data_IF_389119049778
#
_entry.id   IF_389119049778
#
_cell.length_a   1.000
_cell.length_b   1.000
_cell.length_c   1.000
_cell.angle_alpha   90.00
_cell.angle_beta   90.00
_cell.angle_gamma   90.00
#
_symmetry.space_group_name_H-M   'P 1'
#
loop_
_entity.id
_entity.type
_entity.pdbx_description
1 polymer ?
#
# COMPACT_ATOMS: atom_id res chain seq x y z
N UNK A 1 11.03 18.52 -6.36
CA UNK A 1 10.71 17.70 -6.76
C UNK A 1 11.56 16.28 -6.83
N UNK A 2 10.83 15.21 -6.08
CA UNK A 2 11.48 13.55 -6.15
C UNK A 2 12.20 13.32 -7.51
N UNK A 3 13.19 11.92 -7.02
CA UNK A 3 13.05 11.19 -8.60
C UNK A 3 12.04 10.67 -8.91
N UNK A 4 11.31 10.45 -8.29
CA UNK A 4 10.24 9.68 -8.64
C UNK A 4 9.19 10.33 -9.46
N UNK A 5 8.73 11.88 -8.99
CA UNK A 5 8.11 12.75 -9.49
C UNK A 5 8.66 13.34 -11.00
N UNK A 6 9.53 13.28 -10.94
CA UNK A 6 10.55 13.50 -12.40
C UNK A 6 10.11 12.48 -13.44
N UNK A 7 10.66 11.37 -12.84
CA UNK A 7 10.55 10.05 -14.10
C UNK A 7 9.01 9.86 -13.82
N UNK A 8 8.02 9.98 -13.19
CA UNK A 8 6.44 10.14 -13.86
C UNK A 8 5.95 11.16 -14.92
N UNK A 9 6.32 12.42 -14.69
CA UNK A 9 6.29 13.67 -15.56
C UNK A 9 6.76 13.00 -16.90
N UNK A 10 8.04 12.41 -16.77
CA UNK A 10 8.55 11.89 -18.63
C UNK A 10 7.60 11.28 -18.63
N UNK A 11 7.47 9.99 -18.28
CA UNK A 11 6.22 9.02 -18.90
C UNK A 11 5.07 9.44 -19.46
N UNK A 12 4.63 10.69 -18.88
CA UNK A 12 3.15 11.56 -18.99
C UNK A 12 3.84 12.48 -20.23
N UNK A 13 4.70 13.00 -20.43
CA UNK A 13 4.85 13.78 -21.86
C UNK A 13 5.72 12.75 -22.83
N UNK A 14 5.32 11.57 -22.87
CA UNK A 14 5.21 10.28 -23.96
C UNK A 14 6.66 10.07 -24.10
N UNK A 15 7.67 10.20 -23.18
CA UNK A 15 9.20 10.31 -23.13
C UNK A 15 9.10 8.93 -22.87
N UNK A 16 9.57 8.02 -23.41
CA UNK A 16 10.17 6.43 -23.45
C UNK A 16 11.50 6.17 -23.02
N UNK A 17 11.45 5.47 -21.61
CA UNK A 17 12.68 5.05 -21.20
C UNK A 17 13.50 4.66 -22.35
N UNK A 18 14.31 5.00 -22.85
CA UNK A 18 15.63 4.23 -23.44
C UNK A 18 16.72 4.14 -22.43
N UNK A 19 16.71 2.53 -22.24
CA UNK A 19 17.73 2.11 -21.20
C UNK A 19 18.78 2.49 -21.33
N UNK A 20 19.59 3.70 -21.41
CA UNK A 20 20.56 3.45 -21.39
C UNK A 20 20.92 2.58 -20.65
N UNK A 21 21.75 0.66 -21.26
CA UNK A 21 22.49 -0.20 -20.71
C UNK A 21 22.86 0.10 -19.14
N UNK A 22 22.27 -0.63 -18.53
CA UNK A 22 22.94 -0.13 -16.87
C UNK A 22 24.21 -1.29 -17.04
N UNK A 23 25.16 0.04 -17.29
CA UNK A 23 26.86 -0.37 -17.12
C UNK A 23 26.70 -0.52 -15.91
N UNK A 24 27.38 -1.71 -15.12
CA UNK A 24 27.19 -2.27 -14.08
C UNK A 24 28.34 -1.54 -13.23
N UNK A 25 29.24 -0.75 -13.37
CA UNK A 25 30.65 0.15 -13.07
C UNK A 25 30.27 1.30 -12.52
N UNK A 26 29.48 2.03 -12.76
CA UNK A 26 29.55 3.37 -12.53
C UNK A 26 29.19 4.37 -11.21
N UNK A 27 27.85 3.80 -10.71
CA UNK A 27 26.64 4.11 -10.04
C UNK A 27 27.77 3.59 -8.20
N UNK A 28 28.66 3.03 -7.69
CA UNK A 28 29.45 2.54 -6.76
C UNK A 28 30.25 4.07 -6.01
N UNK A 29 30.09 4.94 -6.23
CA UNK A 29 31.33 5.87 -6.29
C UNK A 29 30.61 7.35 -6.14
N UNK A 30 29.51 7.61 -5.17
CA UNK A 30 29.23 8.43 -4.63
C UNK A 30 27.61 8.12 -3.42
N UNK A 31 28.11 8.39 -2.34
CA UNK A 31 27.45 8.06 -1.34
C UNK A 31 26.18 8.94 -1.38
N UNK A 32 24.85 8.46 -1.64
CA UNK A 32 23.72 9.05 -1.04
C UNK A 32 23.50 9.83 -2.99
N UNK A 33 22.04 9.41 -3.14
CA UNK A 33 21.21 9.80 -4.20
C UNK A 33 21.37 9.96 -5.58
N UNK A 34 19.89 9.70 -6.35
CA UNK A 34 20.05 9.01 -7.36
C UNK A 34 19.83 10.36 -9.04
N UNK A 35 21.06 9.80 -9.47
CA UNK A 35 21.05 10.34 -11.42
C UNK A 35 19.85 10.04 -11.96
N UNK A 36 19.57 10.56 -12.72
CA UNK A 36 18.42 10.05 -13.74
C UNK A 36 19.26 10.34 -15.19
N UNK A 37 19.27 9.64 -15.53
CA UNK A 37 20.09 9.97 -17.43
C UNK A 37 19.01 9.68 -18.08
N UNK A 38 18.66 10.53 -19.64
CA UNK A 38 17.94 10.17 -20.38
C UNK A 38 18.40 10.53 -21.99
N UNK A 39 18.34 9.71 -22.53
CA UNK A 39 18.48 9.84 -23.92
C UNK A 39 17.17 11.06 -25.14
N UNK A 40 17.47 12.04 -25.59
CA UNK A 40 16.90 13.41 -26.23
C UNK A 40 16.69 13.20 -27.72
N UNK A 41 17.73 12.71 -28.42
CA UNK A 41 17.50 12.17 -29.46
C UNK A 41 17.25 11.45 -30.42
N UNK A 42 17.09 11.13 -31.36
CA UNK A 42 15.81 10.28 -32.23
C UNK A 42 16.83 8.94 -33.38
N UNK A 43 16.03 7.93 -33.43
CA UNK A 43 16.56 6.76 -33.60
C UNK A 43 16.46 6.98 -35.55
N UNK A 44 17.67 7.61 -36.17
CA UNK A 44 17.73 7.24 -37.02
C UNK A 44 19.45 7.19 -37.79
N UNK A 45 20.27 7.26 -36.80
CA UNK A 45 21.39 7.39 -37.27
C UNK A 45 21.59 6.12 -36.41
N UNK A 46 22.76 4.70 -36.82
CA UNK A 46 23.08 3.81 -36.39
C UNK A 46 24.42 4.68 -35.82
N UNK A 47 24.77 5.65 -35.12
CA UNK A 47 25.54 6.24 -34.58
C UNK A 47 25.50 7.18 -33.07
N UNK A 48 26.28 6.12 -32.27
CA UNK A 48 26.27 6.58 -31.10
C UNK A 48 26.79 8.56 -30.76
N UNK A 49 27.54 8.48 -31.76
CA UNK A 49 28.45 10.20 -31.77
C UNK A 49 27.27 11.17 -31.59
N UNK A 50 26.11 11.15 -31.36
CA UNK A 50 24.97 12.31 -31.58
C UNK A 50 23.99 12.09 -31.10
N UNK A 51 23.91 11.16 -29.93
CA UNK A 51 23.28 11.34 -29.17
C UNK A 51 22.97 12.34 -27.99
N UNK A 52 21.97 13.38 -27.60
CA UNK A 52 21.97 14.22 -26.70
C UNK A 52 21.41 13.71 -25.58
N UNK A 53 21.90 13.91 -24.46
CA UNK A 53 21.29 13.30 -23.17
C UNK A 53 20.73 14.92 -22.70
N UNK A 54 19.54 14.20 -21.51
CA UNK A 54 19.48 15.51 -20.55
C UNK A 54 19.18 14.46 -19.30
N UNK A 55 20.15 15.06 -18.31
CA UNK A 55 20.42 14.65 -16.90
C UNK A 55 19.25 15.09 -15.83
N UNK A 56 18.98 14.16 -15.04
CA UNK A 56 17.78 14.71 -13.79
C UNK A 56 18.45 14.31 -12.46
N UNK A 57 18.34 14.99 -11.39
CA UNK A 57 18.69 15.11 -10.16
C UNK A 57 17.33 15.46 -9.19
N UNK A 58 17.44 15.21 -8.07
CA UNK A 58 16.00 15.69 -7.02
C UNK A 58 17.03 16.39 -5.86
N UNK A 59 18.53 16.54 -6.03
CA UNK A 59 19.36 17.05 -5.55
C UNK A 59 19.35 18.90 -5.22
N UNK A 60 19.22 19.69 -4.53
CA UNK A 60 19.62 21.27 -4.94
C UNK A 60 20.99 21.78 -5.06
N UNK A 61 21.01 22.22 -6.17
CA UNK A 61 22.49 22.97 -7.10
C UNK A 61 23.20 23.40 -5.60
N UNK A 62 24.51 22.23 -5.98
CA UNK A 62 25.49 22.77 -4.94
C UNK A 62 26.86 22.40 -6.02
N UNK A 63 28.24 22.66 -5.31
CA UNK A 63 29.25 22.69 -6.05
C UNK A 63 29.63 21.34 -5.98
N UNK A 64 29.44 20.66 -5.01
CA UNK A 64 29.51 19.29 -4.69
C UNK A 64 28.79 18.03 -6.06
N UNK A 65 27.44 18.56 -6.66
CA UNK A 65 26.95 18.12 -7.57
C UNK A 65 27.61 18.61 -9.02
N UNK A 66 27.92 19.69 -9.23
CA UNK A 66 28.14 20.59 -10.15
C UNK A 66 29.46 19.69 -10.42
N UNK A 67 30.63 19.24 -9.34
CA UNK A 67 31.77 19.07 -9.87
C UNK A 67 31.83 17.54 -10.28
N UNK A 68 31.15 17.02 -9.17
CA UNK A 68 30.88 14.90 -9.55
C UNK A 68 30.06 15.42 -11.15
N UNK A 69 29.18 15.74 -11.55
CA UNK A 69 28.95 15.97 -12.73
C UNK A 69 29.75 15.91 -14.04
N UNK A 70 31.27 17.39 -13.44
CA UNK A 70 31.95 17.45 -14.58
C UNK A 70 32.92 16.43 -14.53
N UNK A 71 33.30 15.76 -12.91
CA UNK A 71 34.09 14.16 -13.30
C UNK A 71 33.50 13.14 -14.40
N UNK A 72 31.73 13.20 -14.13
CA UNK A 72 31.67 11.85 -14.68
C UNK A 72 31.79 12.01 -16.25
N UNK A 73 31.89 13.52 -16.62
CA UNK A 73 31.61 14.10 -18.36
C UNK A 73 33.27 14.01 -18.65
N UNK A 74 34.13 13.81 -18.00
CA UNK A 74 35.72 13.85 -17.87
C UNK A 74 36.36 12.35 -18.03
N UNK A 75 35.45 11.47 -17.19
CA UNK A 75 36.49 9.78 -17.22
C UNK A 75 35.86 9.38 -18.54
N UNK A 76 34.44 9.47 -19.27
CA UNK A 76 33.81 8.68 -19.86
C UNK A 76 33.89 8.61 -21.32
N UNK A 77 34.08 7.92 -22.39
CA UNK A 77 34.24 8.29 -23.85
C UNK A 77 32.91 8.41 -24.10
N UNK A 78 32.21 9.85 -23.75
CA UNK A 78 30.79 10.57 -24.01
C UNK A 78 30.83 11.51 -24.60
N UNK A 79 32.23 12.18 -25.02
CA UNK A 79 33.13 13.42 -25.59
C UNK A 79 32.46 14.12 -26.90
N UNK A 80 31.10 13.59 -26.93
CA UNK A 80 30.68 14.53 -28.04
C UNK A 80 29.24 14.59 -28.01
N UNK A 81 28.15 13.85 -26.93
CA UNK A 81 27.04 13.90 -26.81
C UNK A 81 26.53 15.37 -25.98
N UNK A 82 25.75 16.74 -26.61
CA UNK A 82 25.43 17.50 -25.92
C UNK A 82 24.17 17.09 -24.46
N UNK A 83 24.68 17.30 -23.14
CA UNK A 83 24.46 17.08 -22.19
C UNK A 83 23.81 18.31 -21.38
N UNK A 84 22.91 18.15 -20.82
CA UNK A 84 22.24 19.29 -19.95
C UNK A 84 21.94 18.46 -18.63
N UNK A 85 22.01 19.52 -17.60
CA UNK A 85 21.52 19.01 -16.18
C UNK A 85 21.01 20.03 -16.08
N UNK A 86 19.65 19.23 -15.33
CA UNK A 86 18.39 19.57 -15.02
C UNK A 86 18.55 19.74 -13.69
N UNK A 87 17.86 20.77 -12.80
CA UNK A 87 18.21 20.89 -11.08
C UNK A 87 16.86 21.20 -10.90
N UNK A 88 16.35 20.87 -10.15
CA UNK A 88 15.20 21.23 -9.81
C UNK A 88 15.05 22.64 -8.71
N UNK A 89 14.32 23.45 -9.03
CA UNK A 89 14.38 25.15 -7.99
C UNK A 89 12.96 24.38 -7.29
N UNK A 90 12.85 25.46 -7.18
CA UNK A 90 11.16 25.89 -6.16
C UNK A 90 10.34 26.13 -7.06
N UNK A 91 9.04 25.92 -6.79
CA UNK A 91 8.04 26.52 -7.59
C UNK A 91 7.79 25.64 -8.81
N UNK A 92 8.38 24.46 -9.24
CA UNK A 92 7.67 23.53 -10.49
C UNK A 92 8.82 24.03 -11.13
N UNK A 93 9.89 24.66 -11.41
CA UNK A 93 10.55 25.41 -12.00
C UNK A 93 12.44 23.97 -12.26
N UNK A 94 13.19 24.46 -13.52
CA UNK A 94 14.39 23.55 -13.06
C UNK A 94 15.39 24.34 -14.30
N UNK A 95 16.28 24.51 -13.16
CA UNK A 95 17.80 25.22 -13.72
C UNK A 95 18.67 24.03 -14.70
N UNK A 96 18.43 24.84 -16.07
CA UNK A 96 19.38 23.97 -17.22
C UNK A 96 20.57 24.93 -17.27
N UNK A 97 21.95 23.34 -16.88
CA UNK A 97 23.23 23.49 -17.11
C UNK A 97 23.99 23.02 -18.16
N UNK A 98 24.78 23.39 -18.64
CA UNK A 98 25.95 23.55 -19.38
C UNK A 98 26.94 22.25 -19.14
N UNK A 99 27.77 21.29 -20.17
CA UNK A 99 28.62 20.45 -19.56
C UNK A 99 29.64 21.34 -18.82
N UNK A 100 30.09 22.80 -19.10
CA UNK A 100 30.97 23.77 -18.22
C UNK A 100 30.14 24.35 -17.02
N UNK A 101 28.88 23.63 -16.36
CA UNK A 101 28.50 24.13 -15.17
C UNK A 101 27.59 25.58 -15.25
N UNK A 102 27.61 26.37 -16.57
CA UNK A 102 27.09 27.78 -16.75
C UNK A 102 25.60 27.27 -16.64
N UNK A 103 24.83 27.98 -15.98
CA UNK A 103 23.33 28.23 -16.38
C UNK A 103 22.79 29.09 -17.49
N UNK A 104 22.56 28.00 -18.03
CA UNK A 104 21.74 28.20 -19.65
C UNK A 104 20.49 28.83 -19.50
N UNK A 105 19.40 28.36 -18.96
CA UNK A 105 17.92 29.14 -18.32
C UNK A 105 17.49 28.48 -17.72
N UNK A 106 15.83 29.06 -16.78
CA UNK A 106 15.10 28.07 -15.55
C UNK A 106 13.98 28.13 -16.17
N UNK A 107 13.30 27.08 -16.67
CA UNK A 107 12.04 27.30 -17.11
C UNK A 107 11.10 25.87 -16.38
N UNK A 108 9.95 25.72 -16.53
CA UNK A 108 8.83 24.27 -16.12
C UNK A 108 9.44 23.39 -17.08
N UNK A 109 9.56 22.46 -16.58
CA UNK A 109 10.16 20.59 -17.23
C UNK A 109 9.64 20.41 -18.53
N UNK A 110 8.20 20.46 -18.60
CA UNK A 110 7.57 20.43 -20.08
C UNK A 110 7.93 21.60 -20.86
N UNK A 111 8.07 22.79 -20.96
CA UNK A 111 8.67 23.66 -21.70
C UNK A 111 9.82 23.08 -21.76
N UNK A 112 10.74 23.09 -21.47
CA UNK A 112 12.50 22.39 -21.25
C UNK A 112 12.40 21.06 -22.14
N UNK A 113 11.50 20.20 -22.38
CA UNK A 113 11.28 18.77 -23.19
C UNK A 113 10.59 19.12 -24.17
N UNK A 114 9.32 19.87 -24.46
CA UNK A 114 8.89 20.61 -25.70
C UNK A 114 9.57 21.58 -26.54
N UNK A 115 10.47 22.50 -26.37
CA UNK A 115 11.15 23.26 -26.69
C UNK A 115 12.55 22.40 -27.18
N UNK A 116 12.66 21.57 -26.78
CA UNK A 116 14.01 20.80 -27.74
C UNK A 116 14.06 19.91 -29.04
N UNK A 117 13.90 19.95 -30.08
CA UNK A 117 13.86 20.10 -31.18
C UNK A 117 12.78 19.41 -32.02
N UNK A 118 12.86 18.18 -31.52
CA UNK A 118 12.30 16.49 -32.23
C UNK A 118 10.66 15.79 -31.08
N UNK A 119 10.19 16.25 -30.69
CA UNK A 119 9.27 15.58 -29.58
C UNK A 119 7.62 15.59 -30.01
N UNK A 120 7.24 16.28 -31.34
CA UNK A 120 5.74 16.64 -32.03
C UNK A 120 6.24 15.40 -32.96
N UNK A 121 5.63 14.57 -32.85
CA UNK A 121 4.45 13.59 -33.63
C UNK A 121 3.30 12.62 -32.69
N UNK A 122 3.63 12.49 -31.70
CA UNK A 122 2.01 11.44 -30.97
C UNK A 122 1.24 11.87 -30.37
N UNK A 123 0.89 13.64 -30.14
CA UNK A 123 -0.29 14.45 -29.62
C UNK A 123 -1.32 14.61 -30.73
N UNK A 124 -1.64 14.11 -32.27
CA UNK A 124 -2.39 14.23 -32.64
C UNK A 124 -3.08 13.32 -33.13
N UNK A 125 -4.41 12.65 -32.15
CA UNK A 125 -5.79 12.56 -32.54
C UNK A 125 -6.46 12.58 -31.42
N UNK A 126 -7.70 13.16 -32.22
CA UNK A 126 -8.74 13.49 -30.99
C UNK A 126 -9.43 12.52 -30.52
N UNK A 127 -9.74 12.70 -29.11
CA UNK A 127 -10.68 12.68 -28.22
C UNK A 127 -10.84 13.51 -27.00
N UNK A 128 -11.91 14.20 -26.63
CA UNK A 128 -12.60 15.45 -25.71
C UNK A 128 -12.49 14.56 -24.34
N UNK A 129 -11.77 14.29 -23.75
CA UNK A 129 -12.18 14.17 -21.99
C UNK A 129 -11.10 14.64 -20.89
N UNK A 130 -10.82 16.04 -21.20
CA UNK A 130 -9.91 16.39 -20.99
C UNK A 130 -9.98 17.73 -19.61
N UNK A 131 -11.08 17.41 -19.17
CA UNK A 131 -11.03 18.37 -17.69
C UNK A 131 -11.69 17.88 -16.40
N UNK A 132 -10.94 16.61 -16.37
CA UNK A 132 -11.16 15.87 -14.89
C UNK A 132 -9.58 16.40 -13.56
N UNK A 133 -9.85 17.30 -12.82
CA UNK A 133 -8.64 17.98 -12.08
C UNK A 133 -8.31 16.44 -11.24
N UNK A 134 -6.94 15.87 -11.51
CA UNK A 134 -6.37 14.80 -11.38
C UNK A 134 -5.75 14.80 -10.20
N UNK A 135 -6.62 14.78 -8.80
CA UNK A 135 -6.10 14.74 -7.21
C UNK A 135 -5.21 13.21 -7.50
N UNK A 136 -4.05 13.57 -6.84
CA UNK A 136 -2.92 12.78 -6.69
C UNK A 136 -3.14 12.01 -5.32
N UNK A 137 -4.30 11.40 -4.70
CA UNK A 137 -4.44 10.95 -3.70
C UNK A 137 -3.50 9.47 -3.14
N UNK A 138 -2.29 9.71 -3.00
CA UNK A 138 -1.54 8.95 -2.08
C UNK A 138 -2.56 8.10 -1.18
N UNK A 139 -2.98 7.05 -0.81
CA UNK A 139 -4.01 6.71 0.47
C UNK A 139 -3.23 6.68 1.83
N UNK A 140 -3.32 7.83 2.37
CA UNK A 140 -2.10 7.94 3.68
C UNK A 140 -2.76 7.05 4.70
N UNK A 141 -3.42 5.78 4.35
CA UNK A 141 -3.92 5.11 5.59
C UNK A 141 -2.52 3.86 6.03
N UNK A 142 -2.41 3.70 7.28
CA UNK A 142 -1.37 2.91 7.59
C UNK A 142 -1.92 1.91 8.39
N UNK A 143 -2.23 0.78 7.90
CA UNK A 143 -3.40 -0.66 8.74
C UNK A 143 -2.81 -1.01 9.80
N UNK A 144 -3.96 -1.00 10.82
CA UNK A 144 -3.53 -1.47 11.99
C UNK A 144 -4.40 -2.77 12.54
N UNK A 145 -3.27 -3.53 13.06
CA UNK A 145 -3.86 -5.05 13.48
C UNK A 145 -3.76 -5.33 14.69
N UNK A 146 -4.51 -5.22 15.93
CA UNK A 146 -4.36 -5.08 16.94
C UNK A 146 -5.44 -6.25 17.98
N UNK A 147 -4.95 -7.06 18.62
CA UNK A 147 -5.74 -7.53 19.51
C UNK A 147 -5.83 -6.74 20.78
N UNK A 148 -7.26 -6.44 21.62
CA UNK A 148 -7.19 -5.99 22.67
C UNK A 148 -7.85 -7.00 23.97
N UNK A 149 -6.97 -7.69 24.56
CA UNK A 149 -6.86 -8.33 25.45
C UNK A 149 -6.97 -7.84 27.02
N UNK A 150 -7.37 -9.35 27.35
CA UNK A 150 -7.73 -8.52 29.21
C UNK A 150 -9.00 -9.38 30.24
N UNK A 151 -9.11 -9.11 31.04
CA UNK A 151 -10.04 -10.44 31.63
C UNK A 151 -11.33 -9.70 31.39
N UNK A 152 -12.71 -10.59 31.13
CA UNK A 152 -13.87 -10.22 31.34
C UNK A 152 -14.37 -9.03 31.98
N UNK A 153 -15.44 -8.36 31.06
CA UNK A 153 -15.88 -7.27 31.45
C UNK A 153 -14.82 -5.63 31.62
N UNK A 154 -13.65 -5.80 31.12
CA UNK A 154 -12.30 -4.41 30.78
C UNK A 154 -12.73 -3.59 30.10
N UNK A 155 -13.86 -4.03 29.27
CA UNK A 155 -14.52 -2.71 28.23
C UNK A 155 -13.48 -2.85 27.12
N UNK A 156 -13.34 -3.84 26.60
CA UNK A 156 -12.34 -4.04 25.31
C UNK A 156 -13.29 -3.91 24.02
N UNK A 157 -14.67 -4.38 24.03
CA UNK A 157 -15.63 -4.13 22.96
C UNK A 157 -16.06 -3.02 22.93
N UNK A 158 -15.91 -2.11 24.14
CA UNK A 158 -16.49 -0.63 24.44
C UNK A 158 -15.36 0.44 23.77
N UNK A 159 -14.30 -0.06 23.85
CA UNK A 159 -13.10 0.49 23.78
C UNK A 159 -13.26 0.71 21.73
N UNK A 160 -13.09 -0.41 21.16
CA UNK A 160 -13.25 -0.27 19.60
C UNK A 160 -14.54 0.37 19.31
N UNK A 161 -15.77 0.26 20.07
CA UNK A 161 -17.07 0.62 19.68
C UNK A 161 -16.85 1.96 19.72
N UNK A 162 -15.78 2.73 20.78
CA UNK A 162 -15.89 4.11 20.82
C UNK A 162 -14.48 4.69 20.02
N UNK A 163 -13.60 4.15 19.70
CA UNK A 163 -12.41 4.41 18.26
C UNK A 163 -13.08 4.33 17.50
N UNK A 164 -14.19 3.86 16.88
CA UNK A 164 -14.73 3.65 16.08
C UNK A 164 -16.41 4.27 15.54
N UNK A 165 -16.73 5.24 16.81
CA UNK A 165 -17.90 6.04 17.17
C UNK A 165 -18.00 6.66 15.52
N UNK A 166 -17.11 7.20 14.96
CA UNK A 166 -17.21 8.62 13.74
C UNK A 166 -16.95 7.49 12.62
N UNK A 167 -16.33 6.57 12.48
CA UNK A 167 -16.38 5.26 11.25
C UNK A 167 -17.88 4.73 10.96
N UNK A 168 -18.05 5.05 9.47
CA UNK A 168 -19.30 5.16 8.74
C UNK A 168 -19.81 3.30 8.85
N UNK A 169 -21.02 3.01 8.91
CA UNK A 169 -21.61 1.39 9.53
C UNK A 169 -21.07 0.55 7.75
N UNK A 170 -20.61 1.40 6.96
CA UNK A 170 -20.48 0.62 5.16
C UNK A 170 -19.18 0.10 5.69
N UNK A 171 -18.45 0.89 6.63
CA UNK A 171 -17.11 1.19 6.90
C UNK A 171 -16.73 -0.28 7.47
N UNK A 172 -17.14 -0.75 8.35
CA UNK A 172 -17.42 -1.29 9.52
C UNK A 172 -17.58 -3.00 9.29
N UNK A 173 -17.04 -3.90 9.30
CA UNK A 173 -18.01 -5.44 9.47
C UNK A 173 -17.34 -5.89 10.88
N UNK A 174 -18.65 -6.43 11.98
CA UNK A 174 -17.96 -6.69 13.04
C UNK A 174 -18.62 -8.27 13.02
N UNK A 175 -17.34 -9.17 13.70
CA UNK A 175 -18.13 -10.40 13.94
C UNK A 175 -17.93 -11.00 15.11
N UNK A 176 -17.78 -12.67 15.48
CA UNK A 176 -17.85 -12.91 17.44
C UNK A 176 -17.53 -13.98 17.00
N UNK A 177 -16.05 -14.31 17.34
CA UNK A 177 -15.65 -16.06 16.33
C UNK A 177 -16.39 -16.85 17.93
N UNK A 178 -16.98 -17.91 17.63
CA UNK A 178 -17.48 -19.25 18.60
C UNK A 178 -16.92 -20.52 18.31
N UNK A 179 -16.76 -21.31 19.11
CA UNK A 179 -16.36 -22.81 18.91
C UNK A 179 -16.92 -23.56 17.65
N UNK A 180 -17.82 -23.20 16.94
CA UNK A 180 -18.03 -24.11 16.10
C UNK A 180 -18.50 -22.98 14.79
N UNK A 181 -17.45 -21.51 14.62
CA UNK A 181 -17.92 -20.67 14.05
C UNK A 181 -16.62 -21.05 12.60
N UNK A 182 -16.77 -21.37 11.60
CA UNK A 182 -15.82 -21.92 10.36
C UNK A 182 -15.17 -20.97 9.47
N UNK A 183 -14.09 -21.70 8.62
CA UNK A 183 -13.69 -20.59 7.17
C UNK A 183 -15.24 -20.59 6.41
N UNK A 184 -15.74 -21.29 6.02
CA UNK A 184 -16.97 -21.17 5.37
C UNK A 184 -17.74 -19.86 5.69
N UNK A 185 -18.16 -20.17 7.14
CA UNK A 185 -18.80 -18.63 7.38
C UNK A 185 -17.86 -17.06 7.45
N UNK A 186 -16.91 -17.33 7.56
CA UNK A 186 -15.94 -16.04 7.33
C UNK A 186 -15.57 -15.66 6.30
N UNK A 187 -15.05 -16.21 5.20
CA UNK A 187 -14.31 -16.43 3.77
C UNK A 187 -15.50 -16.57 2.76
N UNK A 188 -16.44 -17.51 2.84
CA UNK A 188 -18.00 -17.45 2.36
C UNK A 188 -18.04 -18.86 1.97
N UNK A 189 -19.07 -19.23 1.50
CA UNK A 189 -19.20 -20.98 0.79
C UNK A 189 -20.18 -20.77 -0.14
N UNK A 190 -20.28 -21.83 -0.91
CA UNK A 190 -21.34 -22.45 -2.14
C UNK A 190 -22.34 -22.96 -1.45
N UNK A 191 -23.20 -22.43 -1.72
CA UNK A 191 -25.16 -22.39 -1.10
C UNK A 191 -25.68 -22.65 -2.75
N UNK A 192 -26.63 -24.04 -2.31
CA UNK A 192 -27.40 -23.88 -3.47
C UNK A 192 -28.91 -22.74 -3.31
N UNK A 193 -28.61 -22.34 -3.86
CA UNK A 193 -30.46 -21.26 -4.27
C UNK A 193 -31.01 -21.87 -5.36
N UNK A 194 -32.25 -21.50 -4.88
CA UNK A 194 -33.67 -22.42 -5.45
C UNK A 194 -34.91 -21.15 -6.17
N UNK A 195 -34.36 -21.16 -7.79
CA UNK A 195 -35.08 -20.02 -8.24
C UNK A 195 -35.58 -21.40 -9.60
N UNK A 196 -36.29 -21.95 -9.25
CA UNK A 196 -36.95 -22.98 -10.16
C UNK A 196 -36.34 -23.78 -10.78
N UNK A 197 -35.00 -23.79 -10.62
CA UNK A 197 -34.14 -25.12 -10.63
C UNK A 197 -33.19 -24.72 -9.54
N UNK A 198 -32.24 -25.55 -8.95
CA UNK A 198 -31.00 -25.77 -7.70
C UNK A 198 -29.66 -24.84 -8.41
N UNK A 199 -29.58 -23.66 -8.49
CA UNK A 199 -28.22 -23.33 -8.71
C UNK A 199 -27.23 -23.34 -7.33
N UNK A 200 -26.22 -23.41 -7.68
CA UNK A 200 -24.75 -23.03 -6.53
C UNK A 200 -24.25 -21.77 -6.98
N UNK A 201 -24.60 -20.76 -6.07
CA UNK A 201 -24.18 -20.08 -5.75
C UNK A 201 -23.13 -19.04 -4.64
N UNK A 202 -21.81 -18.60 -5.02
CA UNK A 202 -20.83 -18.33 -4.17
C UNK A 202 -21.88 -17.25 -2.85
N UNK A 203 -21.65 -17.55 -1.55
CA UNK A 203 -22.29 -16.59 -0.80
C UNK A 203 -20.88 -15.89 -0.19
N UNK A 204 -20.62 -14.73 0.11
CA UNK A 204 -19.24 -14.38 0.38
C UNK A 204 -19.98 -14.25 1.96
N UNK A 205 -18.52 -14.19 2.89
CA UNK A 205 -19.05 -14.51 4.27
C UNK A 205 -17.78 -12.58 4.58
N UNK A 206 -18.15 -12.23 5.98
CA UNK A 206 -17.69 -10.82 6.42
C UNK A 206 -16.22 -10.38 6.19
N UNK A 207 -15.33 -11.28 5.94
CA UNK A 207 -13.87 -10.88 5.48
C UNK A 207 -13.89 -10.33 4.43
N UNK A 208 -14.63 -11.36 2.98
CA UNK A 208 -14.87 -11.45 1.53
C UNK A 208 -15.47 -9.99 1.40
N UNK A 209 -16.49 -9.82 1.93
CA UNK A 209 -17.42 -8.34 1.87
C UNK A 209 -16.41 -7.23 2.24
N UNK A 210 -15.58 -7.20 3.70
CA UNK A 210 -15.08 -5.82 3.76
C UNK A 210 -14.21 -5.64 2.61
N UNK A 211 -13.18 -6.83 2.57
CA UNK A 211 -12.32 -6.80 1.61
C UNK A 211 -13.12 -5.96 0.05
N UNK A 212 -13.64 -6.71 -0.36
CA UNK A 212 -14.29 -5.83 -1.01
C UNK A 212 -14.43 -4.48 -1.73
N UNK A 213 -15.33 -4.13 -0.47
CA UNK A 213 -15.83 -2.86 0.41
C UNK A 213 -13.93 -1.74 -0.03
N UNK A 214 -13.06 -2.25 0.50
CA UNK A 214 -11.81 -1.71 0.91
C UNK A 214 -10.98 -1.66 -0.48
N UNK A 215 -11.00 -2.31 -1.33
CA UNK A 215 -10.65 -2.33 -2.67
C UNK A 215 -11.56 -1.19 -3.49
N UNK A 216 -12.68 -1.42 -3.57
CA UNK A 216 -13.59 -0.51 -4.29
C UNK A 216 -13.19 0.92 -4.00
N UNK A 217 -13.12 1.06 -2.80
CA UNK A 217 -13.34 2.39 -1.88
C UNK A 217 -11.43 2.87 -1.22
N UNK A 218 -10.73 3.16 -2.32
CA UNK A 218 -9.36 3.16 -1.59
C UNK A 218 -9.02 4.06 -0.62
N UNK A 219 -9.94 5.29 -0.99
CA UNK A 219 -10.02 6.71 0.02
C UNK A 219 -10.69 6.58 1.21
N UNK A 220 -11.23 5.75 1.36
CA UNK A 220 -11.88 5.05 2.71
C UNK A 220 -11.25 4.36 3.63
N UNK A 221 -11.72 4.12 4.72
CA UNK A 221 -10.29 3.15 5.84
C UNK A 221 -12.02 2.53 6.35
N UNK A 222 -11.36 1.34 6.15
CA UNK A 222 -12.49 -0.15 6.38
C UNK A 222 -11.88 -0.41 8.01
N UNK A 223 -12.69 -1.28 8.47
CA UNK A 223 -12.03 -2.13 9.62
C UNK A 223 -13.32 -3.16 9.56
N UNK A 224 -12.16 -4.31 10.11
CA UNK A 224 -12.72 -5.61 10.62
C UNK A 224 -12.46 -5.92 11.91
N UNK A 225 -14.04 -5.51 12.84
CA UNK A 225 -14.12 -6.17 13.80
C UNK A 225 -13.95 -7.66 14.16
N UNK A 226 -13.33 -8.68 14.60
CA UNK A 226 -13.61 -9.65 15.20
C UNK A 226 -13.40 -9.71 16.89
N UNK A 227 -14.21 -10.17 17.29
CA UNK A 227 -14.55 -10.35 18.75
C UNK A 227 -14.49 -11.90 19.40
N UNK A 228 -13.86 -11.69 20.26
CA UNK A 228 -13.86 -13.16 20.80
C UNK A 228 -12.83 -13.98 20.00
N UNK A 229 -11.52 -13.39 19.70
CA UNK A 229 -10.80 -14.15 18.48
C UNK A 229 -10.27 -15.43 18.79
N UNK A 230 -10.26 -15.85 20.47
CA UNK A 230 -9.79 -16.78 20.52
C UNK A 230 -10.78 -17.89 20.83
N UNK A 231 -12.31 -17.63 21.17
CA UNK A 231 -13.12 -18.51 21.88
C UNK A 231 -13.45 -19.54 19.97
N UNK A 232 -13.20 -19.47 18.94
CA UNK A 232 -12.76 -19.95 17.90
C UNK A 232 -11.23 -20.76 17.55
N UNK A 233 -10.96 -21.54 16.89
CA UNK A 233 -9.64 -21.77 15.88
C UNK A 233 -9.28 -20.83 15.52
N UNK A 234 -8.98 -19.71 15.53
CA UNK A 234 -8.45 -18.46 14.48
C UNK A 234 -7.81 -19.07 13.28
N UNK A 235 -6.59 -19.79 13.93
CA UNK A 235 -6.24 -20.45 12.50
C UNK A 235 -7.16 -21.43 11.54
N UNK A 236 -7.72 -22.28 11.77
CA UNK A 236 -8.41 -22.56 10.91
C UNK A 236 -9.79 -21.82 10.46
N UNK A 237 -10.16 -20.66 11.18
CA UNK A 237 -11.18 -19.82 10.23
C UNK A 237 -10.30 -19.00 9.58
N UNK A 238 -9.75 -18.79 9.71
CA UNK A 238 -8.43 -17.85 8.69
C UNK A 238 -8.09 -18.82 7.58
N UNK A 239 -7.69 -20.08 7.52
CA UNK A 239 -7.23 -20.60 6.54
C UNK A 239 -5.96 -20.31 6.04
N UNK A 240 -6.25 -20.29 4.89
CA UNK A 240 -4.75 -19.34 4.05
C UNK A 240 -4.98 -17.79 4.35
N UNK A 241 -6.39 -17.63 4.35
CA UNK A 241 -5.88 -16.04 4.26
C UNK A 241 -5.15 -15.24 5.48
N UNK A 242 -5.09 -16.61 6.50
CA UNK A 242 -4.14 -16.03 7.56
C UNK A 242 -2.33 -15.49 7.21
N UNK A 243 -2.08 -15.81 5.61
CA UNK A 243 -0.89 -15.55 5.20
C UNK A 243 -0.75 -13.96 4.70
N UNK A 244 -2.36 -13.57 4.08
CA UNK A 244 -2.54 -12.40 3.84
C UNK A 244 -2.27 -10.94 5.44
N UNK A 245 -2.13 -11.42 6.31
CA UNK A 245 -1.78 -10.57 7.56
C UNK A 245 -0.82 -9.82 7.63
N UNK A 246 0.31 -10.16 7.20
CA UNK A 246 2.08 -10.10 7.32
C UNK A 246 1.66 -9.10 6.29
N UNK A 247 1.87 -7.76 6.60
CA UNK A 247 1.89 -6.64 6.04
C UNK A 247 3.46 -6.44 4.90
N UNK A 248 3.49 -5.49 4.28
CA UNK A 248 4.68 -4.56 3.65
C UNK A 248 5.31 -3.60 4.50
N UNK A 249 6.17 -2.85 4.70
CA UNK A 249 6.92 -2.15 5.19
C UNK A 249 7.22 -1.24 4.27
N UNK A 250 7.69 -0.28 5.10
CA UNK A 250 8.13 1.34 4.51
C UNK A 250 9.17 1.05 3.32
N UNK A 251 8.84 0.93 2.14
CA UNK A 251 10.11 1.39 1.23
C UNK A 251 10.23 -0.22 0.88
N UNK A 252 9.44 -1.09 1.01
CA UNK A 252 9.30 -2.82 0.41
C UNK A 252 8.49 -2.32 -0.47
N UNK A 253 8.51 -3.20 -1.50
CA UNK A 253 7.29 -2.93 -2.91
C UNK A 253 8.06 -4.51 -3.79
N UNK A 254 6.46 -5.22 -3.55
CA UNK A 254 6.06 -6.01 -4.93
C UNK A 254 5.70 -6.09 -6.02
N UNK A 255 6.56 -6.75 -6.98
CA UNK A 255 5.58 -6.12 -8.19
C UNK A 255 4.93 -7.67 -8.82
N UNK A 256 5.66 -8.80 -8.11
CA UNK A 256 5.46 -10.18 -8.43
C UNK A 256 4.37 -10.82 -7.71
N UNK A 257 3.28 -10.01 -8.36
CA UNK A 257 1.69 -9.60 -7.87
C UNK A 257 1.13 -11.12 -8.12
N UNK A 258 0.84 -11.83 -9.11
CA UNK A 258 -0.24 -12.61 -9.12
C UNK A 258 0.06 -14.12 -10.17
N UNK A 259 1.16 -14.12 -10.76
CA UNK A 259 1.84 -15.03 -11.75
C UNK A 259 2.65 -15.14 -12.17
N UNK A 260 3.58 -15.78 -12.15
CA UNK A 260 5.17 -15.55 -13.06
C UNK A 260 4.75 -15.49 -14.59
N UNK A 261 3.89 -16.00 -15.00
CA UNK A 261 3.18 -15.73 -16.43
C UNK A 261 2.85 -13.96 -17.04
N UNK A 262 2.49 -13.24 -15.87
CA UNK A 262 2.35 -11.98 -15.91
C UNK A 262 2.36 -10.51 -15.00
N UNK A 263 3.29 -10.94 -14.98
CA UNK A 263 4.40 -10.09 -13.74
C UNK A 263 4.53 -9.13 -13.65
N UNK A 264 3.51 -8.35 -14.40
CA UNK A 264 4.23 -6.84 -14.73
C UNK A 264 2.97 -6.02 -14.70
N UNK A 265 1.83 -6.31 -13.95
CA UNK A 265 0.57 -5.41 -14.22
C UNK A 265 0.19 -4.83 -12.55
N UNK A 266 0.06 -4.96 -11.71
CA UNK A 266 0.25 -4.87 -9.98
C UNK A 266 1.42 -4.73 -9.20
N UNK A 267 1.83 -3.36 -8.92
CA UNK A 267 2.87 -2.95 -8.04
C UNK A 267 2.20 -3.49 -6.76
N UNK A 268 2.75 -3.89 -5.84
CA UNK A 268 2.22 -3.50 -4.43
C UNK A 268 3.26 -2.88 -3.40
N UNK A 269 2.98 -2.12 -2.29
CA UNK A 269 3.80 -1.13 -1.59
C UNK A 269 3.05 -1.27 -0.10
N UNK A 270 4.09 -0.18 0.91
CA UNK A 270 3.86 -0.48 2.31
C UNK A 270 1.73 -0.72 2.43
N UNK A 271 2.03 -1.16 3.21
CA UNK A 271 0.59 -1.41 4.17
C UNK A 271 -0.20 -2.19 3.24
N UNK A 272 0.45 -2.99 1.81
CA UNK A 272 -0.40 -4.33 1.61
C UNK A 272 0.06 -5.45 2.33
N UNK A 273 -0.79 -6.59 1.92
CA UNK A 273 -0.36 -7.74 2.39
C UNK A 273 1.14 -8.07 1.35
N UNK A 274 2.38 -8.74 2.31
CA UNK A 274 3.42 -9.14 1.33
C UNK A 274 3.03 -10.66 1.04
N UNK A 275 2.36 -10.96 1.66
CA UNK A 275 1.70 -12.84 0.95
C UNK A 275 0.35 -12.30 -0.14
N UNK A 276 -0.23 -13.30 -0.71
CA UNK A 276 -1.46 -13.42 -1.93
C UNK A 276 -1.93 -14.85 -1.59
N UNK A 277 -3.10 -15.09 -2.10
CA UNK A 277 -3.94 -16.05 -2.13
C UNK A 277 -5.07 -16.43 -3.07
N UNK A 278 -4.59 -16.98 -3.37
CA UNK A 278 -5.54 -17.50 -4.87
C UNK A 278 -6.79 -18.32 -4.43
N UNK A 279 -7.90 -17.38 -4.75
CA UNK A 279 -9.61 -17.87 -4.39
C UNK A 279 -10.16 -17.13 -5.48
N UNK A 280 -10.65 -18.48 -6.27
CA UNK A 280 -11.34 -17.95 -7.57
C UNK A 280 -12.33 -17.05 -7.16
N UNK A 281 -13.55 -17.88 -6.45
CA UNK A 281 -14.68 -17.46 -5.59
C UNK A 281 -14.88 -15.99 -5.22
N UNK A 282 -13.72 -15.60 -4.21
CA UNK A 282 -13.55 -14.43 -3.74
C UNK A 282 -12.78 -13.65 -5.11
N UNK A 283 -12.41 -13.75 -5.64
CA UNK A 283 -11.84 -12.89 -6.71
C UNK A 283 -13.04 -12.46 -7.88
N UNK A 284 -13.89 -13.69 -8.14
CA UNK A 284 -15.06 -13.18 -9.01
C UNK A 284 -16.11 -12.88 -8.18
N UNK A 285 -15.96 -12.73 -7.08
CA UNK A 285 -16.93 -11.48 -5.81
C UNK A 285 -16.64 -10.71 -6.29
N UNK A 286 -15.06 -10.30 -6.35
CA UNK A 286 -14.45 -8.91 -6.16
C UNK A 286 -15.13 -8.53 -7.70
N UNK A 287 -14.73 -8.73 -8.50
CA UNK A 287 -14.77 -8.47 -9.91
C UNK A 287 -16.40 -8.38 -10.29
N UNK A 288 -17.25 -9.36 -9.76
CA UNK A 288 -18.56 -9.11 -9.93
C UNK A 288 -18.79 -10.15 -11.69
N UNK A 289 -19.58 -9.47 -12.48
CA UNK A 289 -19.91 -10.21 -13.51
C UNK A 289 -19.01 -9.58 -14.92
N UNK A 290 -17.63 -9.39 -14.72
CA UNK A 290 -16.29 -9.03 -15.09
C UNK A 290 -15.36 -9.79 -15.48
N UNK A 291 -15.10 -9.91 -16.84
CA UNK A 291 -13.75 -10.51 -16.97
C UNK A 291 -12.44 -10.17 -16.43
N UNK A 292 -12.29 -8.71 -16.19
CA UNK A 292 -11.35 -7.80 -15.29
C UNK A 292 -11.80 -6.75 -15.51
N UNK A 293 -11.40 -6.27 -14.29
CA UNK A 293 -11.76 -4.70 -13.34
C UNK A 293 -10.79 -4.21 -13.07
N UNK A 294 -10.60 -2.69 -13.99
CA UNK A 294 -9.26 -2.10 -12.79
C UNK A 294 -9.62 -1.31 -11.93
N UNK A 295 -8.91 -1.63 -10.39
CA UNK A 295 -9.55 -0.41 -8.91
C UNK A 295 -8.36 0.02 -8.94
N UNK A 296 -8.51 1.27 -8.76
CA UNK A 296 -7.51 2.09 -8.88
C UNK A 296 -6.25 1.65 -9.72
N UNK A 297 -4.98 1.55 -9.12
CA UNK A 297 -3.77 1.14 -9.76
C UNK A 297 -3.97 -0.52 -10.09
N UNK A 298 -4.56 -0.90 -9.58
CA UNK A 298 -4.92 -2.70 -9.69
C UNK A 298 -5.89 -3.12 -11.09
N UNK A 299 -5.34 -3.98 -11.87
CA UNK A 299 -6.14 -4.86 -12.72
C UNK A 299 -6.32 -6.28 -11.95
N UNK A 300 -7.64 -6.50 -11.97
CA UNK A 300 -8.03 -7.72 -11.24
C UNK A 300 -8.92 -8.58 -12.37
N UNK A 301 -8.04 -9.76 -13.14
CA UNK A 301 -8.99 -10.67 -13.79
C UNK A 301 -8.59 -11.98 -12.88
N UNK A 302 -9.18 -12.83 -13.94
CA UNK A 302 -8.96 -14.48 -13.27
C UNK A 302 -8.06 -14.72 -12.85
N UNK A 303 -6.57 -14.82 -12.98
CA UNK A 303 -5.76 -14.99 -12.19
C UNK A 303 -5.09 -13.88 -11.56
N UNK A 304 -5.70 -13.53 -10.81
CA UNK A 304 -5.30 -11.95 -9.93
C UNK A 304 -5.26 -12.78 -8.14
N UNK A 305 -4.36 -12.64 -7.41
CA UNK A 305 -4.56 -13.34 -6.45
C UNK A 305 -5.14 -12.05 -5.52
N UNK A 306 -6.03 -12.31 -4.78
CA UNK A 306 -6.05 -11.24 -3.48
C UNK A 306 -5.33 -10.98 -2.85
N UNK A 307 -4.65 -9.97 -2.19
CA UNK A 307 -4.41 -8.84 -0.99
C UNK A 307 -5.14 -8.38 0.35
N UNK A 308 -4.88 -7.68 1.01
CA UNK A 308 -4.98 -7.37 1.87
C UNK A 308 -4.76 -5.93 1.73
N UNK A 309 -5.86 -4.68 1.62
CA UNK A 309 -5.42 -3.22 1.01
C UNK A 309 -5.01 -2.64 2.28
N UNK A 310 -4.30 -1.64 1.72
CA UNK A 310 -3.52 -0.54 3.22
C UNK A 310 -4.78 0.16 4.00
N UNK A 311 -5.54 0.34 3.35
CA UNK A 311 -6.96 0.85 3.84
C UNK A 311 -8.04 -0.01 4.61
N UNK A 312 -7.54 -1.31 4.76
CA UNK A 312 -8.12 -2.19 5.70
C UNK A 312 -7.35 -2.83 6.71
N UNK A 313 -7.81 -2.51 7.70
CA UNK A 313 -7.49 -2.78 9.26
C UNK A 313 -8.44 -3.94 10.01
N UNK A 314 -7.68 -4.69 11.08
CA UNK A 314 -8.31 -5.38 11.71
C UNK A 314 -8.31 -5.08 13.10
N UNK A 315 -9.34 -5.34 13.83
CA UNK A 315 -9.03 -5.02 15.37
C UNK A 315 -9.87 -6.38 16.31
N UNK A 316 -9.76 -6.80 16.81
CA UNK A 316 -9.70 -8.01 17.56
C UNK A 316 -10.14 -8.07 18.91
N UNK A 317 -10.69 -8.51 19.49
CA UNK A 317 -10.95 -9.01 21.13
C UNK A 317 -10.32 -10.03 21.75
N UNK A 318 -9.97 -10.43 22.70
CA UNK A 318 -9.16 -11.47 23.36
C UNK A 318 -9.62 -11.59 24.75
N UNK A 319 -10.31 -12.15 25.21
CA UNK A 319 -10.53 -12.98 26.88
C UNK A 319 -9.39 -13.91 27.47
N UNK A 320 -8.53 -13.23 28.15
CA UNK A 320 -7.05 -13.98 28.65
C UNK A 320 -7.65 -15.30 30.02
N UNK A 321 -9.24 -14.70 30.71
CA UNK A 321 -9.11 -15.73 31.81
C UNK A 321 -10.20 -16.34 31.68
N UNK A 322 -11.01 -16.64 30.52
CA UNK A 322 -11.72 -17.90 30.72
C UNK A 322 -10.91 -19.06 30.22
N UNK A 323 -11.76 -20.28 30.60
CA UNK A 323 -11.37 -21.55 30.46
C UNK A 323 -11.18 -22.40 29.75
N UNK A 324 -12.34 -21.78 28.33
CA UNK A 324 -12.84 -22.56 27.17
C UNK A 324 -12.30 -21.72 25.93
N UNK A 325 -11.27 -20.81 26.04
CA UNK A 325 -10.61 -20.65 25.01
C UNK A 325 -9.78 -21.42 24.07
N UNK A 326 -9.70 -21.22 23.03
CA UNK A 326 -8.28 -21.38 22.03
C UNK A 326 -7.06 -20.70 22.19
N UNK A 327 -5.73 -21.47 22.16
CA UNK A 327 -4.45 -20.72 22.68
C UNK A 327 -4.19 -19.94 21.53
N UNK A 328 -3.83 -18.63 21.15
CA UNK A 328 -3.66 -17.64 19.80
C UNK A 328 -2.24 -18.62 19.79
N UNK A 329 -1.59 -19.24 18.69
CA UNK A 329 -0.22 -19.46 18.29
C UNK A 329 0.62 -18.17 17.94
N UNK A 330 1.50 -18.26 18.55
CA UNK A 330 2.73 -17.04 17.92
C UNK A 330 2.66 -16.39 16.81
N UNK A 331 1.95 -17.24 15.63
CA UNK A 331 2.12 -17.36 14.44
C UNK A 331 0.98 -16.27 13.90
N UNK A 332 0.13 -16.29 14.78
CA UNK A 332 -0.72 -14.91 15.07
C UNK A 332 -0.40 -14.01 15.80
N UNK A 333 0.20 -14.29 16.54
CA UNK A 333 0.59 -13.45 17.65
C UNK A 333 1.51 -12.11 17.08
N UNK A 334 2.47 -12.57 16.72
CA UNK A 334 3.28 -11.90 15.77
C UNK A 334 3.11 -10.73 14.22
N UNK A 335 1.25 -10.69 14.18
CA UNK A 335 0.90 -10.42 12.94
C UNK A 335 0.31 -8.99 13.78
N UNK A 336 -0.12 -9.62 15.31
CA UNK A 336 -1.29 -8.18 15.51
C UNK A 336 -0.46 -7.15 16.76
N UNK A 337 -0.47 -6.42 16.79
CA UNK A 337 -0.07 -5.68 17.89
C UNK A 337 -0.94 -5.88 19.32
N UNK A 338 -0.41 -6.33 20.08
CA UNK A 338 -1.55 -6.69 21.23
C UNK A 338 -1.83 -5.73 22.30
N UNK A 339 -2.55 -5.02 22.47
CA UNK A 339 -2.77 -4.53 23.80
C UNK A 339 -3.55 -4.56 25.08
N UNK A 340 -3.19 -4.69 25.75
CA UNK A 340 -4.04 -5.27 27.40
C UNK A 340 -5.01 -3.83 27.67
N UNK A 341 -5.87 -4.51 28.16
CA UNK A 341 -7.24 -3.58 28.14
C UNK A 341 -7.51 -3.81 29.78
N UNK A 342 -6.98 -2.76 30.85
CA UNK A 342 -7.22 -2.61 32.11
C UNK A 342 -8.04 -2.99 32.87
N UNK A 343 -8.62 -3.32 33.68
CA UNK A 343 -9.85 -2.71 34.15
C UNK A 343 -9.19 -1.69 35.48
N UNK A 344 -10.02 -0.16 34.69
CA UNK A 344 -9.92 0.90 35.56
C UNK A 344 -11.10 1.33 36.18
N UNK A 345 -10.97 1.12 37.97
CA UNK A 345 -11.86 1.24 38.53
C UNK A 345 -11.83 2.93 39.34
N UNK A 346 -13.16 3.16 38.91
CA UNK A 346 -13.36 4.92 39.34
C UNK A 346 -13.69 4.46 40.86
N UNK A 347 -12.65 4.59 41.39
CA UNK A 347 -12.29 5.06 43.06
C UNK A 347 -13.28 6.20 43.70
N UNK A 348 -13.55 7.18 42.55
CA UNK A 348 -14.31 8.28 43.33
C UNK A 348 -15.66 8.05 42.94
N UNK A 349 -16.22 6.71 43.01
CA UNK A 349 -17.46 6.10 43.05
C UNK A 349 -17.48 5.27 44.46
N UNK A 350 -18.48 5.84 45.64
CA UNK A 350 -18.34 5.02 46.51
C UNK A 350 -18.62 3.90 47.40
N UNK A 351 -19.36 3.32 46.20
CA UNK A 351 -19.59 1.93 45.78
C UNK A 351 -18.59 1.13 45.28
N UNK A 352 -17.76 1.59 44.81
CA UNK A 352 -16.27 1.23 43.92
C UNK A 352 -15.55 1.24 45.09
N UNK A 353 -15.17 2.29 45.56
CA UNK A 353 -13.88 2.32 46.75
C UNK A 353 -14.55 1.52 47.42
N UNK A 354 -15.20 1.33 48.58
CA UNK A 354 -15.74 0.40 49.48
C UNK A 354 -15.15 -1.47 48.90
N UNK A 355 -16.04 -1.36 47.69
CA UNK A 355 -15.55 -2.78 47.32
C UNK A 355 -14.07 -3.33 47.17
N UNK A 356 -13.30 -2.06 46.82
CA UNK A 356 -11.83 -2.01 46.14
C UNK A 356 -11.09 -2.27 47.76
N UNK A 357 -11.50 -1.71 48.79
CA UNK A 357 -10.56 -1.52 50.10
C UNK A 357 -11.49 -2.93 51.09
N UNK A 358 -12.49 -3.61 50.65
CA UNK A 358 -13.00 -4.46 51.26
C UNK A 358 -12.02 -5.62 51.72
N UNK A 359 -12.15 -6.58 52.87
CA UNK A 359 -10.95 -7.13 53.17
C UNK A 359 -11.96 -8.63 53.05
N UNK A 360 -10.63 -9.27 52.06
CA UNK A 360 -11.65 -10.72 51.94
C UNK A 360 -11.04 -11.79 52.95
N UNK A 361 -12.62 -12.12 53.85
CA UNK A 361 -12.54 -12.24 55.35
C UNK A 361 -11.62 -11.84 55.83
N UNK A 362 -10.61 -12.89 56.93
CA UNK A 362 -9.71 -12.37 57.68
C UNK A 362 -8.16 -12.89 57.53
N UNK A 363 -7.94 -12.32 55.95
CA UNK A 363 -7.20 -12.63 55.23
C UNK A 363 -6.08 -11.36 55.54
N UNK A 364 -6.60 -10.46 55.70
CA UNK A 364 -5.99 -8.95 55.94
C UNK A 364 -5.58 -8.53 53.90
N UNK A 365 -6.59 -9.19 53.41
CA UNK A 365 -5.65 -9.25 51.70
C UNK A 365 -7.49 -8.33 51.16
N UNK A 366 -7.22 -7.52 50.13
CA UNK A 366 -8.17 -6.61 49.99
C UNK A 366 -8.70 -6.92 48.29
N UNK A 367 -9.75 -6.67 48.13
CA UNK A 367 -9.85 -6.85 46.93
C UNK A 367 -9.44 -5.89 45.60
N UNK A 368 -8.72 -5.06 45.76
CA UNK A 368 -7.98 -3.84 45.19
C UNK A 368 -6.44 -3.70 45.62
#
# INVERSE_FOLDING_TARGET
MTSYEIAHLLEKLGVRETKAETYPNTYSLVNSDSFLAQQVSNRDSASWKKAEYIILTDMQVSQGILNGWKKLTERDPLPRAIQKLCVPTSGNQFDVYDSQGNLIKSDSLEKIIKHTPDIVDVLNDNNPLTSAKFNLNRSSFTPSQIIYYGVPGCGKSNKIREQLKDVPEKNKVRVVFHPEYTNAEFIGQILPKVNGHVTYEFTPGPFTQIIKRAYLNPNEHFYLVVEEINRGNAAAIFGDTFQLLDRLKAGETDSLGNDPANAAVNTFTEGWSQYFVQNDDVNAYIRGNENSIQIGNICFDSNTAIRLPPNLSILATMNTSDQNVFTLDNAFQRRFDMELVRNEFDLTQPAVNAQYNAEIDDTGIKWG
#
